data_IF_345883305420
#
_entry.id   IF_345883305420
#
_cell.length_a   1.000
_cell.length_b   1.000
_cell.length_c   1.000
_cell.angle_alpha   90.00
_cell.angle_beta   90.00
_cell.angle_gamma   90.00
#
_symmetry.space_group_name_H-M   'P 1'
#
loop_
_entity.id
_entity.type
_entity.pdbx_description
1 polymer ?
#
# COMPACT_ATOMS: atom_id res chain seq x y z
N UNK A 1 -8.16 -0.79 11.53
CA UNK A 1 -6.46 -0.43 10.75
C UNK A 1 -5.76 -1.89 10.32
N UNK A 2 -5.55 -1.48 9.02
CA UNK A 2 -4.50 -2.61 8.33
C UNK A 2 -3.37 -2.57 8.76
N UNK A 3 -2.97 -4.06 7.97
CA UNK A 3 -1.89 -4.29 8.76
C UNK A 3 -0.89 -3.87 8.48
N UNK A 4 0.28 -3.48 9.69
CA UNK A 4 1.63 -2.39 9.08
C UNK A 4 2.78 -3.37 8.59
N UNK A 5 3.36 -3.53 7.67
CA UNK A 5 4.51 -4.13 7.79
C UNK A 5 6.25 -2.86 7.56
N UNK A 6 7.43 -3.98 7.53
CA UNK A 6 8.21 -3.18 7.98
C UNK A 6 9.69 -3.58 6.87
N UNK A 7 10.49 -2.74 7.00
CA UNK A 7 11.72 -3.47 6.11
C UNK A 7 12.27 -4.97 6.96
N UNK A 8 11.94 -5.47 7.78
CA UNK A 8 12.07 -6.30 8.15
C UNK A 8 11.63 -8.16 7.84
N UNK A 9 10.19 -7.21 7.66
CA UNK A 9 8.98 -8.65 7.27
C UNK A 9 8.25 -8.16 5.51
N UNK A 10 8.92 -7.22 5.20
CA UNK A 10 8.66 -6.46 3.73
C UNK A 10 8.67 -7.96 2.25
N UNK A 11 9.76 -8.46 2.41
CA UNK A 11 10.12 -10.03 2.19
C UNK A 11 8.70 -11.01 2.17
N UNK A 12 8.96 -11.27 3.27
CA UNK A 12 7.71 -12.30 3.63
C UNK A 12 6.00 -11.77 3.20
N UNK A 13 5.62 -10.36 3.59
CA UNK A 13 4.25 -9.96 3.95
C UNK A 13 3.87 -9.90 2.65
N UNK A 14 5.16 -9.22 1.73
CA UNK A 14 4.65 -8.62 0.24
C UNK A 14 5.08 -9.34 -0.66
N UNK A 15 6.37 -9.50 -0.89
CA UNK A 15 7.33 -10.01 -1.89
C UNK A 15 6.60 -11.72 -2.03
N UNK A 16 6.57 -12.20 -1.11
CA UNK A 16 6.11 -13.60 -0.85
C UNK A 16 4.66 -13.84 -0.61
N UNK A 17 3.88 -12.71 -0.86
CA UNK A 17 2.45 -12.77 -1.11
C UNK A 17 1.86 -13.51 -2.43
N UNK A 18 0.98 -14.35 -2.23
CA UNK A 18 0.50 -15.20 -3.29
C UNK A 18 -1.00 -14.31 -3.78
N UNK A 19 -1.65 -13.41 -3.17
CA UNK A 19 -2.28 -12.46 -3.40
C UNK A 19 -1.92 -10.68 -3.81
N UNK A 20 -2.16 -10.53 -4.62
CA UNK A 20 -1.68 -8.98 -4.71
C UNK A 20 -2.08 -8.26 -3.75
N UNK A 21 -0.64 -7.18 -3.35
CA UNK A 21 -0.70 -6.58 -2.38
C UNK A 21 -0.70 -5.13 -2.44
N UNK A 22 -1.41 -4.19 -2.23
CA UNK A 22 -1.09 -2.79 -2.17
C UNK A 22 -0.64 -1.94 -0.63
N UNK A 23 0.69 -1.94 -1.65
CA UNK A 23 1.43 -1.38 0.41
C UNK A 23 1.21 0.37 -0.13
N UNK A 24 0.92 0.78 0.66
CA UNK A 24 0.53 2.06 1.01
C UNK A 24 1.48 2.98 2.22
N UNK A 25 2.73 3.52 1.36
CA UNK A 25 3.89 4.26 1.80
C UNK A 25 3.43 5.88 2.65
N UNK A 26 3.17 5.40 3.45
CA UNK A 26 2.45 7.01 4.37
C UNK A 26 3.34 7.53 5.92
N UNK A 27 3.20 8.79 6.24
CA UNK A 27 4.07 9.10 7.16
C UNK A 27 3.12 9.93 8.17
N UNK A 28 3.51 9.57 9.58
CA UNK A 28 2.35 10.57 10.10
C UNK A 28 1.79 12.14 10.05
N UNK A 29 2.70 12.80 9.38
CA UNK A 29 3.03 14.03 9.46
C UNK A 29 2.52 14.48 8.11
N UNK A 30 1.27 13.62 7.65
CA UNK A 30 0.64 13.67 5.81
C UNK A 30 -0.49 13.54 6.15
N UNK A 31 -1.02 14.56 5.97
CA UNK A 31 -2.89 14.56 6.18
C UNK A 31 -3.32 14.47 5.07
N UNK A 32 -3.00 14.45 3.73
CA UNK A 32 -3.83 13.18 2.77
C UNK A 32 -3.39 11.48 3.13
N UNK A 33 -2.42 11.50 3.47
CA UNK A 33 -2.41 9.96 3.85
C UNK A 33 -3.16 9.40 5.35
N UNK A 34 -3.37 10.41 5.91
CA UNK A 34 -4.66 9.78 7.21
C UNK A 34 -5.87 9.92 7.27
N UNK A 35 -6.31 10.84 5.76
CA UNK A 35 -7.27 11.03 5.01
C UNK A 35 -7.59 9.52 4.46
N UNK A 36 -6.70 9.11 4.04
CA UNK A 36 -6.65 7.46 3.43
C UNK A 36 -7.39 6.27 3.94
N UNK A 37 -6.49 6.37 5.45
CA UNK A 37 -6.49 5.82 6.67
C UNK A 37 -8.03 4.88 6.66
N UNK A 38 -9.20 5.54 6.77
CA UNK A 38 -10.57 5.00 7.15
C UNK A 38 -10.69 4.15 5.32
N UNK A 39 -10.84 4.95 4.13
CA UNK A 39 -10.66 4.33 2.95
C UNK A 39 -10.26 2.71 2.64
N UNK A 40 -8.64 2.68 3.12
CA UNK A 40 -8.26 1.56 2.77
C UNK A 40 -8.45 0.53 4.18
N UNK A 41 -8.91 0.99 5.34
CA UNK A 41 -8.85 0.00 6.23
C UNK A 41 -10.57 -0.89 5.61
N UNK A 42 -11.54 -0.09 5.00
CA UNK A 42 -12.92 -0.08 4.89
C UNK A 42 -12.42 -1.50 3.36
N UNK A 43 -11.60 -1.30 2.48
CA UNK A 43 -11.21 -1.86 1.25
C UNK A 43 -10.41 -3.30 1.65
N UNK A 44 -9.60 -3.02 2.96
CA UNK A 44 -8.46 -4.20 3.11
C UNK A 44 -9.74 -5.63 3.77
N UNK A 45 -11.38 -5.62 4.58
CA UNK A 45 -11.72 -5.88 4.56
C UNK A 45 -12.78 -6.59 3.41
N UNK A 46 -13.32 -5.37 2.55
CA UNK A 46 -14.06 -5.82 1.50
C UNK A 46 -13.08 -6.67 0.59
N UNK A 47 -11.77 -6.51 0.48
CA UNK A 47 -11.04 -7.38 -0.44
C UNK A 47 -10.47 -8.22 0.18
N UNK A 48 -10.37 -8.76 0.95
CA UNK A 48 -10.04 -10.20 2.18
C UNK A 48 -9.79 -11.07 0.99
N UNK A 49 -8.73 -12.00 0.95
CA UNK A 49 -8.39 -13.26 0.33
C UNK A 49 -8.43 -12.57 -1.38
N UNK A 50 -8.37 -11.59 -2.12
CA UNK A 50 -8.33 -11.05 -2.99
C UNK A 50 -7.34 -9.93 -3.57
N UNK A 51 -7.43 -9.64 -2.19
CA UNK A 51 -6.09 -8.14 -2.93
C UNK A 51 -5.80 -7.75 -1.31
N UNK A 52 -4.37 -8.04 -0.79
CA UNK A 52 -4.07 -7.24 0.57
C UNK A 52 -3.64 -6.08 0.79
N UNK A 53 -3.68 -5.54 1.69
CA UNK A 53 -3.53 -4.20 1.98
C UNK A 53 -3.17 -4.05 3.20
N UNK A 54 -1.71 -3.75 2.62
CA UNK A 54 -0.71 -3.04 4.39
C UNK A 54 -0.05 -1.54 4.22
N UNK A 55 0.42 -1.34 5.13
CA UNK A 55 0.76 0.58 5.41
C UNK A 55 2.25 -0.40 5.73
N UNK A 56 2.97 1.05 5.53
CA UNK A 56 4.57 1.13 5.44
C UNK A 56 5.30 2.43 6.05
N UNK A 57 5.28 2.34 7.22
CA UNK A 57 5.94 3.76 7.51
C UNK A 57 7.25 4.48 7.00
N UNK A 58 7.36 5.60 6.30
CA UNK A 58 8.13 6.03 5.31
C UNK A 58 9.49 6.21 6.73
N UNK A 59 8.98 6.91 7.80
CA UNK A 59 10.02 7.46 8.60
C UNK A 59 10.79 6.23 9.33
N UNK A 60 10.17 5.55 9.59
CA UNK A 60 11.15 4.30 10.41
C UNK A 60 11.89 2.94 9.52
N UNK A 61 11.48 3.24 8.22
CA UNK A 61 11.48 1.86 6.89
C UNK A 61 12.82 2.36 6.06
N UNK A 62 13.56 2.94 5.71
CA UNK A 62 14.10 3.52 5.04
C UNK A 62 15.38 2.59 3.69
N UNK A 63 15.11 1.63 4.57
CA UNK A 63 15.42 0.19 3.27
C UNK A 63 14.33 -0.13 2.02
N UNK A 64 13.33 -0.33 2.38
CA UNK A 64 12.32 -0.14 1.77
C UNK A 64 12.30 0.89 0.87
N UNK A 65 12.08 2.30 1.27
CA UNK A 65 11.43 3.61 1.02
C UNK A 65 12.96 3.93 -0.24
N UNK A 66 14.19 3.32 0.18
CA UNK A 66 15.07 3.26 -0.86
C UNK A 66 15.14 2.85 -2.15
N UNK A 67 14.84 1.59 -1.59
CA UNK A 67 14.63 0.38 -2.84
C UNK A 67 13.89 0.50 -3.88
N UNK A 68 12.23 1.42 -3.58
CA UNK A 68 11.44 1.67 -4.40
C UNK A 68 11.52 2.67 -4.37
N UNK A 69 12.32 3.73 -4.47
CA UNK A 69 12.39 4.75 -4.80
C UNK A 69 11.45 6.15 -4.34
N UNK A 70 10.93 5.95 -3.15
CA UNK A 70 9.48 6.37 -2.50
C UNK A 70 9.63 7.82 -2.07
N UNK A 71 9.44 8.97 -2.50
CA UNK A 71 9.98 10.31 -2.53
C UNK A 71 8.85 10.99 -2.12
N UNK A 72 8.05 10.88 -2.15
CA UNK A 72 6.08 11.69 -2.30
C UNK A 72 4.79 10.59 -1.35
N UNK A 73 4.34 11.59 -0.58
CA UNK A 73 3.38 10.71 0.38
C UNK A 73 1.91 10.91 0.28
N UNK A 74 1.33 10.50 0.04
CA UNK A 74 1.08 8.96 -0.50
C UNK A 74 1.27 8.57 -1.32
N UNK A 75 2.16 7.28 -1.20
CA UNK A 75 2.26 6.34 -2.26
C UNK A 75 1.40 5.31 -2.18
N UNK A 76 0.93 4.72 -3.27
CA UNK A 76 0.78 3.71 -3.08
C UNK A 76 0.52 2.86 -4.33
N UNK A 77 1.60 1.81 -3.86
CA UNK A 77 2.41 0.97 -4.78
C UNK A 77 1.66 -0.83 -4.80
N UNK A 78 0.90 -1.32 -6.22
CA UNK A 78 0.51 -2.80 -6.33
C UNK A 78 1.77 -3.27 -6.38
N UNK A 79 2.16 -4.67 -5.99
CA UNK A 79 2.88 -5.86 -6.11
C UNK A 79 2.40 -6.55 -6.24
N UNK A 80 2.55 -7.81 -7.12
CA UNK A 80 1.91 -9.02 -7.87
C UNK A 80 3.09 -9.84 -8.17
N UNK A 81 3.45 -10.95 -7.40
CA UNK A 81 4.19 -12.08 -7.73
C UNK A 81 5.58 -11.19 -7.47
N UNK A 82 5.90 -10.77 -6.06
CA UNK A 82 6.71 -10.05 -5.93
C UNK A 82 7.63 -8.72 -6.74
N UNK A 83 6.68 -7.91 -7.60
CA UNK A 83 7.19 -7.20 -8.25
C UNK A 83 5.91 -5.79 -8.30
N UNK A 84 6.48 -4.43 -8.42
CA UNK A 84 5.82 -3.97 -8.08
C UNK A 84 5.32 -3.84 -9.69
N UNK A 85 3.81 -3.83 -10.02
CA UNK A 85 3.24 -3.84 -11.16
C UNK A 85 2.13 -2.56 -11.62
N UNK A 86 2.05 -1.46 -10.64
CA UNK A 86 1.33 -0.47 -10.99
C UNK A 86 1.62 0.41 -9.72
N UNK A 87 1.58 1.80 -9.93
CA UNK A 87 1.92 3.15 -8.82
C UNK A 87 0.77 4.39 -8.82
N UNK A 88 0.51 4.87 -7.57
CA UNK A 88 -0.31 5.91 -7.75
C UNK A 88 0.54 6.45 -6.87
N UNK A 89 0.76 7.73 -7.24
CA UNK A 89 1.72 9.42 -5.91
C UNK A 89 0.54 10.41 -5.96
N UNK A 90 0.90 10.49 -4.64
CA UNK A 90 0.18 12.04 -4.27
C UNK A 90 -1.05 12.33 -3.82
N UNK A 91 -2.22 13.37 -3.83
CA UNK A 91 -3.47 12.93 -3.32
C UNK A 91 -4.19 12.26 -3.92
N UNK A 92 -4.86 11.38 -3.29
CA UNK A 92 -5.69 10.55 -3.72
C UNK A 92 -6.54 10.23 -4.62
N UNK A 93 -6.92 9.22 -4.97
CA UNK A 93 -8.31 8.86 -5.96
C UNK A 93 -9.58 8.97 -4.39
N UNK A 94 -10.51 8.79 -5.16
CA UNK A 94 -12.10 8.24 -4.23
C UNK A 94 -11.67 6.92 -4.24
N UNK A 95 -12.94 6.60 -2.83
CA UNK A 95 -12.88 5.28 -2.66
C UNK A 95 -13.17 4.44 -4.14
N UNK A 96 -14.42 4.71 -4.84
CA UNK A 96 -14.70 4.20 -6.10
C UNK A 96 -14.11 4.38 -7.09
N UNK A 97 -12.73 5.15 -7.27
CA UNK A 97 -12.01 4.90 -7.99
C UNK A 97 -10.61 3.68 -7.58
N UNK A 98 -10.00 4.18 -6.03
CA UNK A 98 -9.29 2.91 -5.64
C UNK A 98 -9.54 1.19 -5.49
N UNK A 99 -11.45 1.08 -5.62
CA UNK A 99 -11.67 -0.18 -5.46
C UNK A 99 -11.58 -0.81 -6.93
N UNK A 100 -11.74 0.09 -8.22
CA UNK A 100 -11.91 -0.03 -9.28
C UNK A 100 -10.62 -0.70 -9.51
N UNK A 101 -9.24 0.48 -9.22
CA UNK A 101 -8.32 0.05 -9.76
C UNK A 101 -7.44 -1.30 -8.68
N UNK A 102 -8.03 -1.44 -7.60
CA UNK A 102 -7.78 -3.15 -7.02
C UNK A 102 -8.07 -3.95 -7.34
N UNK A 103 -9.40 -4.05 -8.02
CA UNK A 103 -10.19 -5.32 -8.81
C UNK A 103 -9.65 -5.44 -9.72
N UNK A 104 -9.17 -4.44 -10.40
CA UNK A 104 -8.27 -4.81 -11.83
C UNK A 104 -6.99 -6.01 -11.63
N UNK A 105 -6.67 -5.92 -10.43
CA UNK A 105 -5.75 -7.10 -10.32
C UNK A 105 -5.81 -7.99 -9.20
N UNK A 106 -6.92 -7.96 -8.98
CA UNK A 106 -7.67 -9.38 -7.67
C UNK A 106 -8.17 -10.65 -8.66
#
# INVERSE_FOLDING_TARGET
MGQMVNDANFGAEVLGAKEPVLVDFWAEWCPPCKAMDPILDDLSVELAGRVKIVKLDVETNPGIVTQYNVRAMPTLMVFKDGEPVDIKVGYGPSRAQLTKWLEAFA
#
